data_IF_759595997895
#
_entry.id   IF_759595997895
#
_cell.length_a   1.000
_cell.length_b   1.000
_cell.length_c   1.000
_cell.angle_alpha   90.00
_cell.angle_beta   90.00
_cell.angle_gamma   90.00
#
_symmetry.space_group_name_H-M   'P 1'
#
loop_
_entity.id
_entity.type
_entity.pdbx_description
1 polymer ?
#
# COMPACT_ATOMS: atom_id res chain seq x y z
N UNK A 1 4.01 42.84 -12.17
CA UNK A 1 4.59 41.57 -13.03
C UNK A 1 5.17 40.91 -12.07
N UNK A 2 4.33 39.68 -12.03
CA UNK A 2 5.49 38.48 -11.16
C UNK A 2 6.93 38.13 -12.49
N UNK A 3 8.05 37.99 -11.93
CA UNK A 3 8.96 37.40 -12.59
C UNK A 3 8.56 36.28 -13.14
N UNK A 4 8.75 35.81 -13.91
CA UNK A 4 8.76 34.46 -14.92
C UNK A 4 9.66 33.16 -14.34
N UNK A 5 10.92 33.56 -13.63
CA UNK A 5 11.65 32.82 -12.57
C UNK A 5 10.78 32.45 -10.94
N UNK A 6 10.22 33.47 -10.86
CA UNK A 6 9.18 33.18 -9.43
C UNK A 6 7.94 32.14 -9.97
N UNK A 7 7.28 32.64 -11.10
CA UNK A 7 6.23 31.93 -11.35
C UNK A 7 6.37 30.59 -11.31
N UNK A 8 7.96 30.52 -12.06
CA UNK A 8 8.26 28.95 -12.62
C UNK A 8 8.73 28.02 -11.01
N UNK A 9 9.16 28.98 -10.19
CA UNK A 9 9.36 28.33 -8.49
C UNK A 9 8.47 28.11 -8.27
N UNK A 10 7.53 28.88 -7.78
CA UNK A 10 6.07 28.80 -7.16
C UNK A 10 5.10 27.91 -7.54
N UNK A 11 5.22 27.72 -9.13
CA UNK A 11 4.28 26.09 -9.72
C UNK A 11 5.03 25.05 -9.37
N UNK A 12 6.71 24.85 -9.06
CA UNK A 12 6.72 23.38 -8.50
C UNK A 12 6.93 23.48 -6.89
N UNK A 13 7.20 24.38 -6.30
CA UNK A 13 6.58 24.53 -4.76
C UNK A 13 4.94 23.66 -4.83
N UNK A 14 4.08 24.69 -5.77
CA UNK A 14 2.26 23.82 -5.33
C UNK A 14 2.27 22.70 -5.80
N UNK A 15 3.42 22.23 -6.99
CA UNK A 15 2.73 20.80 -7.04
C UNK A 15 3.22 19.57 -5.72
N UNK A 16 4.31 19.82 -4.91
CA UNK A 16 4.76 19.59 -3.86
C UNK A 16 3.70 19.62 -2.58
N UNK A 17 3.65 20.49 -2.79
CA UNK A 17 1.97 21.08 -1.57
C UNK A 17 1.17 20.50 -2.14
N UNK A 18 0.14 20.21 -3.10
CA UNK A 18 -0.68 20.34 -3.89
C UNK A 18 -0.40 18.44 -3.30
N UNK A 19 0.59 17.66 -3.53
CA UNK A 19 0.31 16.17 -3.91
C UNK A 19 0.61 15.70 -1.95
N UNK A 20 0.79 16.68 -1.28
CA UNK A 20 1.22 16.64 -0.11
C UNK A 20 -0.56 16.69 0.55
N UNK A 21 -1.13 17.44 -0.13
CA UNK A 21 -2.58 17.87 0.11
C UNK A 21 -3.44 16.59 0.07
N UNK A 22 -3.23 16.35 -1.53
CA UNK A 22 -4.41 15.43 -2.07
C UNK A 22 -4.01 13.78 -1.27
N UNK A 23 -2.41 13.18 -1.07
CA UNK A 23 -2.09 12.05 -0.72
C UNK A 23 -2.72 12.20 1.25
N UNK A 24 -2.73 13.04 1.69
CA UNK A 24 -3.45 13.04 2.90
C UNK A 24 -5.04 12.79 2.99
N UNK A 25 -5.47 13.63 2.41
CA UNK A 25 -7.24 14.15 2.04
C UNK A 25 -7.49 12.50 1.18
N UNK A 26 -7.27 12.13 0.11
CA UNK A 26 -7.06 10.56 -0.18
C UNK A 26 -6.85 9.48 0.48
N UNK A 27 -5.89 9.50 1.34
CA UNK A 27 -6.01 8.55 2.43
C UNK A 27 -6.78 8.35 3.36
N UNK A 28 -6.72 9.79 4.09
CA UNK A 28 -7.80 9.82 4.83
C UNK A 28 -9.42 9.27 4.82
N UNK A 29 -10.31 9.76 3.14
CA UNK A 29 -11.04 8.80 3.00
C UNK A 29 -11.12 7.93 2.61
N UNK A 30 -9.92 7.17 2.03
CA UNK A 30 -10.08 5.34 2.17
C UNK A 30 -9.57 5.22 3.47
N UNK A 31 -9.26 5.33 4.56
CA UNK A 31 -8.90 4.83 5.82
C UNK A 31 -10.07 4.43 6.55
N UNK A 32 -10.93 6.22 6.71
CA UNK A 32 -11.87 6.58 7.27
C UNK A 32 -12.95 6.08 6.56
N UNK A 33 -13.90 4.80 7.06
CA UNK A 33 -15.14 4.07 6.37
C UNK A 33 -16.06 4.69 6.02
N UNK A 34 -16.22 5.88 7.17
CA UNK A 34 -17.64 6.50 6.60
C UNK A 34 -17.33 7.37 5.28
N UNK A 35 -16.04 8.17 5.52
CA UNK A 35 -15.94 9.10 4.21
C UNK A 35 -16.06 8.24 3.00
N UNK A 36 -15.61 7.09 3.05
CA UNK A 36 -15.23 6.24 2.49
C UNK A 36 -16.38 6.17 1.69
N UNK A 37 -17.49 5.34 1.98
CA UNK A 37 -18.98 5.10 1.79
C UNK A 37 -20.00 6.22 1.42
N UNK A 38 -19.73 7.46 1.81
CA UNK A 38 -20.41 8.56 1.38
C UNK A 38 -20.11 9.10 0.39
N UNK A 39 -18.57 9.61 0.10
CA UNK A 39 -18.08 10.41 -1.45
C UNK A 39 -17.26 9.40 -1.57
N UNK A 40 -16.15 9.03 -1.25
CA UNK A 40 -14.87 8.43 -2.35
C UNK A 40 -15.17 7.47 -2.77
N UNK A 41 -16.35 6.40 -2.58
CA UNK A 41 -17.06 4.98 -3.02
C UNK A 41 -17.60 5.52 -4.61
N UNK A 42 -17.84 6.90 -4.57
CA UNK A 42 -18.43 7.01 -5.60
C UNK A 42 -17.67 7.39 -6.91
N UNK A 43 -16.12 7.33 -6.65
CA UNK A 43 -15.03 7.88 -7.58
C UNK A 43 -14.71 6.13 -7.73
N UNK A 44 -14.10 5.42 -7.10
CA UNK A 44 -14.50 3.87 -6.80
C UNK A 44 -15.26 3.43 -7.66
N UNK A 45 -16.57 3.11 -8.22
CA UNK A 45 -17.32 2.97 -8.90
C UNK A 45 -16.68 2.40 -10.77
N UNK A 46 -15.85 3.41 -10.60
CA UNK A 46 -15.05 2.99 -12.06
C UNK A 46 -13.73 2.30 -11.98
N UNK A 47 -13.95 0.75 -11.30
CA UNK A 47 -12.79 -0.06 -11.28
C UNK A 47 -12.21 -0.26 -12.39
N UNK A 48 -12.17 0.13 -13.77
CA UNK A 48 -11.42 0.39 -14.72
C UNK A 48 -11.47 1.71 -14.89
N UNK A 49 -10.85 2.91 -14.83
CA UNK A 49 -10.78 4.55 -14.87
C UNK A 49 -10.48 4.80 -16.69
N UNK A 50 -10.98 5.58 -17.08
CA UNK A 50 -10.80 6.34 -18.52
C UNK A 50 -11.06 7.77 -18.22
N UNK A 51 -10.53 8.68 -18.90
CA UNK A 51 -10.14 9.98 -19.25
C UNK A 51 -11.62 10.81 -19.16
N UNK A 52 -12.82 10.52 -19.38
CA UNK A 52 -13.83 10.90 -19.16
C UNK A 52 -14.35 11.04 -17.62
N UNK A 53 -13.63 9.87 -16.93
CA UNK A 53 -14.07 9.28 -15.56
C UNK A 53 -13.78 9.91 -14.43
N UNK A 54 -12.38 10.55 -15.16
CA UNK A 54 -11.02 11.41 -14.07
C UNK A 54 -11.66 12.34 -12.51
N UNK A 55 -12.67 12.90 -12.94
CA UNK A 55 -13.34 13.62 -11.82
C UNK A 55 -14.50 13.49 -11.57
N UNK A 56 -15.10 11.68 -11.64
CA UNK A 56 -16.55 11.24 -11.66
C UNK A 56 -16.20 11.23 -10.27
N UNK A 57 -16.58 12.04 -9.55
CA UNK A 57 -16.75 12.28 -7.65
C UNK A 57 -18.01 12.79 -7.48
N UNK A 58 -18.46 12.40 -5.84
CA UNK A 58 -19.14 13.12 -5.45
C UNK A 58 -19.04 14.02 -5.08
N UNK A 59 -19.69 15.67 -5.16
CA UNK A 59 -19.70 17.23 -5.13
C UNK A 59 -18.62 17.40 -3.93
N UNK A 60 -18.81 16.68 -2.67
CA UNK A 60 -18.23 17.16 -1.82
C UNK A 60 -16.80 16.84 -1.80
N UNK A 61 -16.44 15.32 -2.11
CA UNK A 61 -14.72 15.16 -2.97
C UNK A 61 -14.36 16.03 -3.73
N UNK A 62 -15.14 16.41 -5.01
CA UNK A 62 -14.64 17.18 -5.76
C UNK A 62 -14.32 18.50 -5.33
N UNK A 63 -15.05 19.32 -4.13
CA UNK A 63 -14.69 20.58 -3.29
C UNK A 63 -13.66 20.30 -2.71
N UNK A 64 -13.34 18.88 -2.02
CA UNK A 64 -12.33 18.96 -1.11
C UNK A 64 -10.94 18.87 -1.84
N UNK A 65 -11.04 17.79 -2.24
CA UNK A 65 -9.89 17.23 -3.29
C UNK A 65 -9.33 18.35 -4.51
N UNK A 66 -10.19 18.61 -5.55
CA UNK A 66 -10.59 19.55 -6.67
C UNK A 66 -9.96 20.98 -6.32
N UNK A 67 -11.02 21.39 -5.68
CA UNK A 67 -11.26 22.78 -5.39
C UNK A 67 -10.70 23.31 -4.60
N UNK A 68 -10.56 22.68 -3.14
CA UNK A 68 -9.76 23.30 -1.87
C UNK A 68 -8.00 22.74 -1.97
N UNK A 69 -8.42 21.46 -2.76
CA UNK A 69 -6.64 21.01 -2.94
C UNK A 69 -5.75 21.89 -3.83
N UNK A 70 -6.59 22.00 -5.37
CA UNK A 70 -6.00 23.44 -6.06
C UNK A 70 -5.62 24.81 -5.23
N UNK A 71 -6.58 25.32 -4.47
CA UNK A 71 -6.71 26.39 -3.56
C UNK A 71 -5.52 26.86 -3.04
N UNK A 72 -5.47 25.41 -2.03
CA UNK A 72 -4.45 25.92 -0.94
C UNK A 72 -2.80 26.26 -1.40
N UNK A 73 -2.15 25.63 -2.09
CA UNK A 73 -0.79 25.86 -2.83
C UNK A 73 -0.84 27.41 -3.30
N UNK A 74 -2.01 27.83 -4.20
CA UNK A 74 -2.30 28.63 -4.95
C UNK A 74 -1.93 30.18 -3.71
N UNK A 75 -2.77 30.23 -3.17
CA UNK A 75 -3.38 30.70 -1.88
C UNK A 75 -1.97 30.61 -0.85
N UNK A 76 -0.97 29.86 -0.40
CA UNK A 76 -0.27 29.88 0.43
C UNK A 76 1.23 30.37 -0.44
N UNK A 77 1.16 30.64 -1.40
CA UNK A 77 2.47 30.86 -2.18
C UNK A 77 1.97 32.18 -3.15
N UNK A 78 0.68 32.85 -2.47
CA UNK A 78 0.66 34.26 -3.03
C UNK A 78 0.59 34.30 -4.93
N UNK A 79 0.39 32.95 -5.46
CA UNK A 79 0.36 33.04 -6.78
C UNK A 79 -0.58 33.77 -7.38
N UNK A 80 0.14 34.63 -8.67
CA UNK A 80 -0.66 35.55 -9.79
C UNK A 80 -1.78 34.62 -10.28
N UNK A 81 -3.01 35.27 -10.52
CA UNK A 81 -3.98 34.37 -10.63
C UNK A 81 -3.76 33.97 -12.31
N UNK A 82 -3.04 34.11 -13.44
CA UNK A 82 -2.23 33.71 -14.18
C UNK A 82 -1.48 32.41 -13.92
N UNK A 83 -0.70 32.17 -13.19
CA UNK A 83 0.10 31.29 -12.54
C UNK A 83 -0.38 30.33 -12.16
N UNK A 84 -1.01 30.57 -10.99
CA UNK A 84 -2.63 29.73 -10.67
C UNK A 84 -3.05 28.88 -11.70
N UNK A 85 -4.00 29.64 -12.66
CA UNK A 85 -4.67 29.07 -14.38
C UNK A 85 -4.08 28.04 -14.43
N UNK A 86 -2.77 28.27 -15.15
CA UNK A 86 -1.61 27.54 -15.64
C UNK A 86 -1.37 26.43 -14.66
N UNK A 87 -1.48 26.55 -13.24
CA UNK A 87 -1.25 25.10 -12.45
C UNK A 87 -2.07 24.30 -12.01
N UNK A 88 -3.67 25.17 -12.42
CA UNK A 88 -4.51 24.31 -12.02
C UNK A 88 -5.03 23.62 -13.60
N UNK A 89 -4.62 24.44 -14.71
CA UNK A 89 -5.13 23.53 -16.06
C UNK A 89 -4.18 22.29 -16.23
N UNK A 90 -2.74 22.48 -15.43
CA UNK A 90 -1.76 21.40 -16.00
C UNK A 90 -2.31 20.61 -14.91
N UNK A 91 -2.62 20.40 -13.54
CA UNK A 91 -3.01 19.52 -12.71
C UNK A 91 -4.18 18.54 -13.04
N UNK A 92 -5.25 19.51 -13.77
CA UNK A 92 -6.14 18.75 -14.17
C UNK A 92 -5.80 17.96 -15.58
N UNK A 93 -4.84 18.24 -16.23
CA UNK A 93 -4.37 17.55 -17.08
C UNK A 93 -4.05 16.48 -16.99
N UNK A 94 -3.08 16.62 -15.85
CA UNK A 94 -2.36 15.28 -15.01
C UNK A 94 -3.19 14.30 -14.44
N UNK A 95 -4.42 15.15 -13.35
CA UNK A 95 -5.35 14.08 -13.47
C UNK A 95 -6.01 13.18 -14.56
N UNK A 96 -6.54 13.89 -15.63
CA UNK A 96 -6.71 13.02 -16.71
C UNK A 96 -5.93 11.80 -17.32
N UNK A 97 -4.51 12.41 -17.58
CA UNK A 97 -3.33 11.51 -18.00
C UNK A 97 -3.50 10.22 -17.10
N UNK A 98 -3.44 10.38 -15.30
CA UNK A 98 -3.89 8.92 -14.27
C UNK A 98 -5.37 8.28 -14.58
N UNK A 99 -5.91 8.63 -15.21
CA UNK A 99 -7.06 8.35 -15.37
C UNK A 99 -7.35 7.64 -17.19
N UNK A 100 -6.43 8.06 -17.59
CA UNK A 100 -6.95 7.90 -19.01
C UNK A 100 -6.62 6.58 -19.31
N UNK A 101 -6.14 5.38 -18.40
CA UNK A 101 -5.82 4.20 -19.44
C UNK A 101 -4.81 3.78 -19.63
N UNK A 102 -4.02 4.49 -20.64
CA UNK A 102 -2.93 4.51 -21.51
C UNK A 102 -1.87 4.73 -20.49
N UNK A 103 -0.62 3.98 -20.15
CA UNK A 103 0.57 4.60 -20.06
C UNK A 103 1.77 4.61 -21.34
N UNK A 104 1.56 5.47 -22.11
CA UNK A 104 2.50 6.00 -22.75
C UNK A 104 3.78 5.94 -22.66
N UNK A 105 4.69 5.28 -22.74
CA UNK A 105 6.24 5.22 -22.82
C UNK A 105 6.74 6.35 -23.10
N UNK A 106 6.71 7.27 -23.59
CA UNK A 106 7.22 8.89 -23.80
C UNK A 106 6.59 10.05 -23.21
N UNK A 107 5.59 9.88 -22.01
CA UNK A 107 4.68 10.74 -21.72
C UNK A 107 6.16 11.63 -20.45
N UNK A 108 5.89 13.10 -20.56
CA UNK A 108 7.09 13.63 -19.61
C UNK A 108 7.11 12.89 -18.42
N UNK A 109 5.79 12.66 -17.61
CA UNK A 109 5.65 12.50 -16.64
C UNK A 109 6.02 11.01 -16.42
N UNK A 110 6.28 9.99 -17.51
CA UNK A 110 6.69 8.45 -16.68
C UNK A 110 8.25 8.39 -17.27
N UNK A 111 8.71 9.65 -17.40
CA UNK A 111 10.41 9.74 -17.68
C UNK A 111 11.09 10.06 -15.93
N UNK A 112 10.20 11.26 -15.19
CA UNK A 112 10.37 11.03 -14.32
C UNK A 112 9.66 10.78 -12.38
N UNK A 113 8.50 10.41 -12.72
CA UNK A 113 7.68 10.00 -12.01
C UNK A 113 7.35 8.35 -12.07
N UNK A 114 6.72 7.67 -11.38
CA UNK A 114 6.14 6.21 -11.30
C UNK A 114 4.52 6.70 -11.28
N UNK A 115 4.28 8.08 -11.13
CA UNK A 115 2.59 8.35 -10.84
C UNK A 115 1.92 8.51 -12.46
N UNK A 116 1.13 8.10 -12.96
CA UNK A 116 0.70 7.55 -14.30
C UNK A 116 -0.76 6.43 -14.13
N UNK A 117 -1.19 6.48 -15.03
CA UNK A 117 -2.69 5.61 -15.44
C UNK A 117 -2.22 3.85 -14.76
N UNK A 118 -1.20 3.43 -15.18
CA UNK A 118 -0.95 2.07 -14.34
C UNK A 118 -0.69 2.39 -12.86
N UNK A 119 -0.66 3.06 -12.59
CA UNK A 119 -0.33 3.01 -10.85
C UNK A 119 -1.77 3.39 -10.14
N UNK A 120 -2.41 4.09 -10.84
CA UNK A 120 -3.99 4.63 -10.23
C UNK A 120 -4.84 3.29 -10.94
N UNK A 121 -4.47 2.97 -11.84
CA UNK A 121 -5.41 1.81 -12.49
C UNK A 121 -5.02 0.40 -10.86
N UNK A 122 -4.32 0.46 -10.66
CA UNK A 122 -3.86 -0.29 -9.44
C UNK A 122 -4.84 -0.14 -8.49
N UNK A 123 -4.90 1.06 -8.28
CA UNK A 123 -5.53 1.96 -6.78
C UNK A 123 -7.30 1.74 -7.05
N UNK A 124 -7.49 1.83 -7.76
CA UNK A 124 -8.80 1.47 -8.98
C UNK A 124 -9.49 0.00 -8.31
N UNK A 125 -8.61 -0.63 -8.88
CA UNK A 125 -8.67 -2.05 -8.98
C UNK A 125 -9.07 -2.73 -7.33
N UNK A 126 -10.71 -3.23 -7.30
CA UNK A 126 -10.62 -3.54 -5.71
C UNK A 126 -9.49 -3.97 -4.46
N UNK A 127 -8.56 -5.36 -5.28
CA UNK A 127 -7.77 -5.40 -4.39
C UNK A 127 -6.66 -4.49 -3.53
N UNK A 128 -6.37 -3.44 -4.37
CA UNK A 128 -5.30 -2.42 -4.55
C UNK A 128 -5.84 -1.05 -4.18
N UNK A 129 -6.83 -0.71 -3.49
CA UNK A 129 -8.15 0.17 -2.74
C UNK A 129 -7.50 0.76 -1.45
N UNK A 130 -5.96 0.24 -1.25
CA UNK A 130 -5.81 0.55 0.02
C UNK A 130 -3.48 0.64 0.05
N UNK A 131 -3.59 0.94 -1.39
CA UNK A 131 -2.36 1.58 -1.54
C UNK A 131 -2.55 2.38 -2.42
N UNK A 132 -1.30 2.85 -3.18
CA UNK A 132 -1.17 3.72 -4.23
C UNK A 132 -1.65 5.23 -3.86
N UNK A 133 -1.84 6.06 -3.04
CA UNK A 133 -2.97 7.13 -2.64
C UNK A 133 -2.39 8.87 -3.70
N UNK A 134 -0.86 8.24 -3.78
CA UNK A 134 -0.18 9.67 -4.01
C UNK A 134 -0.93 10.02 -5.79
N UNK A 135 -1.27 11.26 -5.60
CA UNK A 135 -1.67 11.91 -6.71
C UNK A 135 -1.55 13.29 -6.93
N UNK A 136 -1.49 14.19 -8.40
CA UNK A 136 -1.08 13.50 -9.15
C UNK A 136 0.36 13.45 -10.02
N UNK A 137 1.35 14.55 -8.83
CA UNK A 137 2.71 14.26 -9.26
C UNK A 137 3.85 13.04 -9.38
N UNK A 138 3.99 13.12 -7.83
CA UNK A 138 4.50 12.07 -7.20
C UNK A 138 4.11 11.25 -6.32
N UNK A 139 4.89 10.02 -6.37
CA UNK A 139 4.85 8.82 -5.23
C UNK A 139 5.76 8.83 -4.21
N UNK A 140 6.20 9.81 -3.41
CA UNK A 140 7.38 10.20 -2.49
C UNK A 140 6.03 9.84 -0.93
N UNK A 141 5.49 10.18 -1.35
CA UNK A 141 4.40 10.00 0.08
C UNK A 141 4.33 8.48 0.51
N UNK A 142 3.59 7.98 -0.79
CA UNK A 142 3.52 6.27 -0.52
C UNK A 142 4.52 5.65 -0.28
N UNK A 143 5.97 6.11 -0.61
CA UNK A 143 7.42 5.26 -0.02
C UNK A 143 7.52 5.71 1.11
N UNK A 144 7.40 7.06 1.61
CA UNK A 144 7.80 7.43 2.73
C UNK A 144 6.29 7.14 4.00
N UNK A 145 5.79 6.52 3.74
CA UNK A 145 4.47 5.96 4.84
C UNK A 145 4.40 4.45 4.43
N UNK A 146 4.65 3.54 2.83
CA UNK A 146 4.80 2.36 2.62
C UNK A 146 3.22 2.08 2.71
N UNK A 147 3.05 2.43 1.60
CA UNK A 147 1.67 2.16 1.55
C UNK A 147 1.43 2.32 -0.81
N UNK A 148 2.75 2.14 -0.97
CA UNK A 148 3.05 1.66 -2.24
C UNK A 148 2.70 0.43 -2.58
N UNK A 149 1.64 0.01 -3.66
CA UNK A 149 1.40 -1.54 -3.91
C UNK A 149 2.14 -2.33 -4.56
N UNK A 150 3.19 -1.89 -5.17
CA UNK A 150 4.65 -2.55 -6.09
C UNK A 150 5.61 -2.74 -4.77
N UNK A 151 5.78 -2.36 -3.69
CA UNK A 151 6.97 -2.39 -2.80
C UNK A 151 6.37 -3.49 -1.84
N UNK A 152 4.96 -2.78 -1.99
CA UNK A 152 4.29 -4.09 -0.21
C UNK A 152 4.32 -5.55 -0.84
N UNK A 153 4.11 -5.57 -2.28
CA UNK A 153 3.80 -6.72 -3.17
C UNK A 153 5.43 -7.55 -2.43
N UNK A 154 6.73 -7.42 -3.08
CA UNK A 154 7.29 -7.71 -3.06
C UNK A 154 8.16 -7.65 -1.56
N UNK A 155 7.66 -6.94 -0.67
CA UNK A 155 7.66 -7.45 0.84
C UNK A 155 7.25 -8.65 1.53
N UNK A 156 6.31 -8.81 0.68
CA UNK A 156 5.42 -10.05 1.35
C UNK A 156 5.94 -11.38 0.55
N UNK A 157 6.26 -11.20 -0.71
CA UNK A 157 7.27 -12.25 -1.78
C UNK A 157 8.01 -12.56 -1.03
N UNK A 158 9.19 -11.73 -0.62
CA UNK A 158 10.60 -11.90 0.60
C UNK A 158 10.37 -12.39 1.69
N UNK A 159 9.21 -11.87 2.55
CA UNK A 159 8.55 -13.01 3.24
C UNK A 159 8.45 -13.85 3.53
N UNK A 160 7.81 -14.62 2.42
CA UNK A 160 7.28 -16.08 2.03
C UNK A 160 8.09 -16.55 1.76
N UNK A 161 8.96 -16.46 1.20
CA UNK A 161 10.28 -16.95 0.59
C UNK A 161 11.52 -17.32 1.72
N UNK A 162 11.24 -16.48 2.68
CA UNK A 162 12.05 -16.64 3.96
C UNK A 162 11.69 -17.81 4.78
N UNK A 163 10.19 -17.63 4.58
CA UNK A 163 9.90 -18.66 6.19
C UNK A 163 9.36 -20.12 5.37
N UNK A 164 9.23 -20.28 4.00
CA UNK A 164 9.40 -21.28 3.44
C UNK A 164 10.90 -22.17 3.49
N UNK A 165 11.77 -21.30 2.78
CA UNK A 165 13.45 -21.40 3.78
C UNK A 165 13.59 -21.96 4.96
N UNK A 166 12.99 -21.44 6.15
CA UNK A 166 13.00 -21.77 7.46
C UNK A 166 12.51 -23.42 7.79
N UNK A 167 10.90 -23.09 6.99
CA UNK A 167 10.57 -24.42 7.43
C UNK A 167 11.28 -25.83 6.89
N UNK A 168 11.65 -25.78 5.89
CA UNK A 168 12.94 -26.79 4.91
C UNK A 168 13.78 -27.18 5.86
N UNK A 169 14.49 -26.08 6.20
CA UNK A 169 15.86 -25.81 7.38
C UNK A 169 15.06 -26.37 8.68
N UNK A 170 14.12 -26.06 9.33
CA UNK A 170 13.38 -26.87 10.33
C UNK A 170 13.13 -28.30 9.71
N UNK A 171 12.64 -28.53 8.69
CA UNK A 171 12.51 -30.12 8.24
C UNK A 171 13.72 -30.72 8.13
N UNK A 172 14.33 -30.97 7.39
CA UNK A 172 15.57 -31.23 7.54
C UNK A 172 16.23 -30.83 8.59
N UNK A 173 16.22 -30.75 9.81
CA UNK A 173 16.72 -30.77 11.01
C UNK A 173 16.31 -32.05 11.70
N UNK A 174 14.99 -31.70 11.55
CA UNK A 174 14.34 -33.12 12.67
C UNK A 174 14.38 -34.18 11.78
N UNK A 175 14.53 -34.66 10.37
CA UNK A 175 14.98 -35.76 9.69
C UNK A 175 16.37 -36.23 10.16
N UNK A 176 17.37 -35.29 10.35
CA UNK A 176 18.37 -35.33 10.59
C UNK A 176 18.33 -35.94 12.63
N UNK A 177 17.66 -35.76 12.94
CA UNK A 177 17.65 -35.99 14.73
C UNK A 177 16.39 -37.10 14.59
N UNK A 178 15.94 -36.75 13.45
CA UNK A 178 15.22 -39.04 13.79
C UNK A 178 16.31 -39.86 13.36
N UNK A 179 17.16 -39.64 12.08
CA UNK A 179 17.67 -40.85 11.71
C UNK A 179 19.07 -40.63 12.65
N UNK A 180 19.40 -39.79 13.45
CA UNK A 180 20.39 -40.26 14.34
C UNK A 180 20.13 -41.76 15.46
N UNK A 181 20.66 -42.74 14.83
CA UNK A 181 20.46 -44.54 15.82
C UNK A 181 20.47 -44.03 17.14
N UNK A 182 19.43 -44.35 17.95
CA UNK A 182 19.29 -44.28 19.39
C UNK A 182 20.21 -45.38 19.85
N UNK A 183 21.28 -45.20 20.43
CA UNK A 183 22.54 -46.10 21.34
C UNK A 183 21.34 -46.74 21.62
N UNK A 184 20.89 -47.89 21.64
CA UNK A 184 20.48 -48.72 22.58
C UNK A 184 21.33 -49.15 23.90
N UNK A 185 21.26 -48.21 24.65
CA UNK A 185 22.00 -48.74 26.45
C UNK A 185 22.13 -49.79 26.84
N UNK A 186 22.81 -51.12 27.02
CA UNK A 186 22.62 -52.46 26.74
C UNK A 186 21.16 -52.68 27.74
N UNK A 187 20.60 -53.49 27.37
CA UNK A 187 19.63 -54.49 27.90
C UNK A 187 20.48 -55.07 29.01
N UNK A 188 20.55 -54.62 30.32
CA UNK A 188 20.89 -55.43 31.43
C UNK A 188 19.14 -55.93 32.16
N UNK A 189 18.73 -56.76 31.79
CA UNK A 189 17.90 -57.29 32.15
C UNK A 189 17.79 -57.42 33.94
N UNK A 190 16.81 -56.57 34.45
CA UNK A 190 16.61 -57.04 36.22
C UNK A 190 16.29 -58.35 36.31
N UNK A 191 17.55 -59.15 36.95
CA UNK A 191 16.89 -60.64 37.29
C UNK A 191 14.98 -60.42 38.10
N UNK A 192 14.51 -61.16 37.46
CA UNK A 192 13.40 -61.59 38.16
C UNK A 192 13.10 -62.07 39.58
N UNK A 193 13.24 -61.25 40.41
CA UNK A 193 13.58 -61.99 42.51
C UNK A 193 12.18 -62.36 42.61
N UNK A 194 11.55 -63.74 42.54
CA UNK A 194 10.78 -64.27 42.81
C UNK A 194 10.29 -64.24 43.91
N UNK A 195 9.36 -63.17 44.24
CA UNK A 195 8.37 -62.90 45.17
C UNK A 195 7.63 -64.14 45.86
N UNK A 196 7.43 -64.56 46.91
CA UNK A 196 6.83 -65.96 47.69
C UNK A 196 5.53 -65.02 47.68
N UNK A 197 4.27 -66.25 47.61
CA UNK A 197 2.78 -65.12 47.61
C UNK A 197 2.65 -65.06 49.56
N UNK A 198 2.70 -63.65 49.98
CA UNK A 198 2.21 -64.00 50.96
C UNK A 198 0.39 -63.29 50.97
N UNK A 199 -0.09 -64.51 51.65
CA UNK A 199 -1.55 -64.96 52.13
C UNK A 199 -2.05 -63.22 52.10
N UNK A 200 -3.20 -63.50 51.49
CA UNK A 200 -4.78 -63.03 51.84
C UNK A 200 -5.05 -61.57 52.99
N UNK A 201 -5.41 -60.50 53.20
CA UNK A 201 -6.23 -60.32 53.97
C UNK A 201 -7.59 -59.55 53.34
N UNK A 202 -8.46 -59.54 53.50
CA UNK A 202 -10.16 -58.57 53.29
C UNK A 202 -9.75 -57.96 53.98
N UNK A 203 -10.74 -56.75 53.48
CA UNK A 203 -11.85 -56.25 54.42
C UNK A 203 -12.38 -55.02 53.25
N UNK A 204 -13.79 -55.42 52.93
CA UNK A 204 -15.13 -54.55 52.73
C UNK A 204 -14.67 -52.73 53.04
N UNK A 205 -14.83 -51.33 53.14
CA UNK A 205 -16.41 -51.54 52.71
C UNK A 205 -16.35 -50.38 51.81
#
# INVERSE_FOLDING_TARGET
MESPIVAVVKFFLATVLLDTYQYWMHRWMHVNRTLYRLFHSVHHELTVPFAFGALYNHPVEGFLMDTVGGAIPSLILDMHPWTSAIFYSISTLKTVDDHCGYAWAWSPASLFNANGAKYHDIHHWGKGIKYNFSQPYYTFWDHIMGTEYDSAMERLRIKKEKELAQDENRGRKIEKDESVPVKRAGSERPELRQRRPETAFDFEE
#
